data_IF_289732237792
#
_entry.id   IF_289732237792
#
_cell.length_a   1.000
_cell.length_b   1.000
_cell.length_c   1.000
_cell.angle_alpha   90.00
_cell.angle_beta   90.00
_cell.angle_gamma   90.00
#
_symmetry.space_group_name_H-M   'P 1'
#
loop_
_entity.id
_entity.type
_entity.pdbx_description
1 polymer ?
#
# COMPACT_ATOMS: atom_id res chain seq x y z
N UNK A 1 -13.61 -16.54 10.41
CA UNK A 1 -12.16 -16.83 9.91
C UNK A 1 -12.04 -15.93 8.90
N UNK A 2 -10.92 -15.18 8.98
CA UNK A 2 -10.65 -14.37 8.22
C UNK A 2 -9.63 -14.64 6.91
N UNK A 3 -9.82 -14.66 6.13
CA UNK A 3 -9.58 -15.46 5.21
C UNK A 3 -8.33 -13.76 4.14
N UNK A 4 -6.49 -14.44 4.36
CA UNK A 4 -6.09 -13.23 3.45
C UNK A 4 -5.56 -13.50 2.44
N UNK A 5 -6.22 -15.19 1.82
CA UNK A 5 -5.80 -15.84 1.05
C UNK A 5 -6.44 -15.51 -0.36
N UNK A 6 -7.24 -14.23 -0.57
CA UNK A 6 -7.68 -13.84 -1.98
C UNK A 6 -6.99 -12.27 -2.00
N UNK A 7 -5.84 -12.32 -2.52
CA UNK A 7 -5.21 -11.15 -3.33
C UNK A 7 -4.11 -10.55 -3.00
N UNK A 8 -3.28 -10.99 -1.63
CA UNK A 8 -2.25 -11.00 -1.19
C UNK A 8 -0.90 -11.77 -1.91
N UNK A 9 0.08 -11.18 -2.37
CA UNK A 9 1.44 -11.95 -2.84
C UNK A 9 2.41 -12.86 -1.72
N UNK A 10 2.97 -13.77 -2.18
CA UNK A 10 3.89 -14.86 -0.83
C UNK A 10 4.58 -13.69 -0.44
N UNK A 11 5.15 -12.79 -0.44
CA UNK A 11 6.01 -11.77 0.19
C UNK A 11 4.89 -11.41 1.11
N UNK A 12 3.91 -11.08 1.40
CA UNK A 12 2.77 -10.38 1.81
C UNK A 12 2.33 -11.41 2.83
N UNK A 13 2.10 -12.75 2.38
CA UNK A 13 1.72 -14.08 3.10
C UNK A 13 2.75 -14.39 4.11
N UNK A 14 3.98 -14.55 3.76
CA UNK A 14 5.25 -14.76 4.67
C UNK A 14 5.26 -14.00 5.62
N UNK A 15 5.08 -12.76 5.52
CA UNK A 15 5.19 -11.79 6.79
C UNK A 15 3.94 -11.50 7.47
N UNK A 16 2.98 -12.02 7.06
CA UNK A 16 1.55 -11.54 8.02
C UNK A 16 1.32 -12.87 8.55
N UNK A 17 1.23 -14.21 7.98
CA UNK A 17 1.13 -15.43 8.52
C UNK A 17 2.14 -16.17 9.78
N UNK A 18 3.18 -15.55 10.21
CA UNK A 18 4.52 -15.48 10.51
C UNK A 18 4.35 -16.03 12.03
N UNK A 19 4.80 -17.54 12.49
CA UNK A 19 4.39 -18.03 13.55
C UNK A 19 5.25 -17.30 15.01
N UNK A 20 6.36 -16.62 14.42
CA UNK A 20 7.37 -15.88 15.41
C UNK A 20 6.43 -14.94 15.91
N UNK A 21 5.44 -14.00 14.92
CA UNK A 21 4.87 -12.69 15.33
C UNK A 21 3.47 -12.61 14.83
N UNK A 22 2.31 -13.12 16.11
CA UNK A 22 1.28 -13.90 15.59
C UNK A 22 0.63 -12.27 15.81
N UNK A 23 0.81 -11.13 16.36
CA UNK A 23 0.51 -9.92 16.80
C UNK A 23 0.22 -9.32 14.91
N UNK A 24 1.27 -9.65 13.79
CA UNK A 24 1.27 -9.15 12.86
C UNK A 24 0.37 -9.25 11.86
N UNK A 25 -0.66 -10.20 11.92
CA UNK A 25 -1.72 -10.65 11.11
C UNK A 25 -3.30 -9.67 11.37
N UNK A 26 -2.50 -8.75 12.44
CA UNK A 26 -3.58 -7.78 12.76
C UNK A 26 -3.52 -5.93 11.97
N UNK A 27 -2.01 -6.07 11.76
CA UNK A 27 -1.37 -4.94 10.75
C UNK A 27 -1.84 -4.89 9.58
N UNK A 28 -1.25 -6.32 9.10
CA UNK A 28 -1.36 -6.76 8.02
C UNK A 28 -3.13 -6.84 7.60
N UNK A 29 -4.08 -6.74 8.42
CA UNK A 29 -5.44 -6.89 8.24
C UNK A 29 -5.58 -5.41 7.82
N UNK A 30 -5.11 -4.42 8.62
CA UNK A 30 -5.29 -2.99 9.05
C UNK A 30 -4.78 -2.78 7.50
N UNK A 31 -3.46 -2.92 6.79
CA UNK A 31 -3.05 -2.70 5.66
C UNK A 31 -3.89 -2.98 4.56
N UNK A 32 -4.55 -4.18 4.23
CA UNK A 32 -5.51 -4.42 3.66
C UNK A 32 -6.63 -3.52 3.73
N UNK A 33 -7.10 -3.52 4.48
CA UNK A 33 -8.36 -2.68 4.61
C UNK A 33 -8.25 -1.66 4.36
N UNK A 34 -6.95 -0.98 3.99
CA UNK A 34 -5.93 0.75 3.91
C UNK A 34 -6.24 0.87 1.46
N UNK A 35 -5.94 -0.85 1.62
CA UNK A 35 -5.72 -0.92 0.38
C UNK A 35 -6.99 -1.38 -0.69
N UNK A 36 -8.25 -1.79 0.02
CA UNK A 36 -8.98 -1.71 -0.37
C UNK A 36 -9.88 -0.51 -0.42
N UNK A 37 -9.62 0.53 0.65
CA UNK A 37 -10.48 1.77 0.71
C UNK A 37 -9.25 3.16 -0.71
N UNK A 38 -8.30 2.69 -1.13
CA UNK A 38 -7.75 3.21 -2.01
C UNK A 38 -7.87 2.54 -3.36
N UNK A 39 -8.27 1.51 -3.45
CA UNK A 39 -8.87 0.86 -4.55
C UNK A 39 -10.05 1.36 -4.73
N UNK A 40 -10.95 1.38 -4.33
CA UNK A 40 -12.45 1.92 -4.07
C UNK A 40 -12.35 3.36 -4.51
N UNK A 41 -11.37 4.17 -3.72
CA UNK A 41 -11.65 5.96 -4.02
C UNK A 41 -10.48 6.12 -5.50
N UNK A 42 -9.76 5.32 -6.15
CA UNK A 42 -9.21 5.18 -7.23
C UNK A 42 -10.27 4.86 -8.59
N UNK A 43 -11.21 3.66 -8.47
CA UNK A 43 -12.44 3.19 -8.97
C UNK A 43 -13.00 4.39 -9.22
N UNK A 44 -13.82 5.14 -7.83
CA UNK A 44 -14.28 6.50 -7.79
C UNK A 44 -14.27 7.73 -9.18
N UNK A 45 -12.97 7.93 -9.05
CA UNK A 45 -12.53 9.05 -9.34
C UNK A 45 -11.33 9.53 -10.40
N UNK A 46 -10.95 8.01 -11.06
CA UNK A 46 -10.49 7.48 -12.52
C UNK A 46 -11.34 6.96 -13.15
N UNK A 47 -10.74 7.01 -14.63
CA UNK A 47 -11.05 5.71 -15.49
C UNK A 47 -10.97 4.62 -15.50
N UNK A 48 -11.94 3.95 -15.61
CA UNK A 48 -11.13 1.91 -15.45
C UNK A 48 -9.75 1.37 -16.62
N UNK A 49 -9.96 1.96 -17.63
CA UNK A 49 -8.79 2.51 -18.66
C UNK A 49 -7.21 2.74 -17.45
N UNK A 50 -7.66 3.15 -16.65
CA UNK A 50 -6.39 4.28 -16.13
C UNK A 50 -5.94 3.47 -14.61
N UNK A 51 -6.54 2.22 -14.40
CA UNK A 51 -6.61 1.84 -12.95
C UNK A 51 -5.09 0.68 -13.04
N UNK A 52 -4.84 0.63 -14.29
CA UNK A 52 -3.46 -0.83 -14.27
C UNK A 52 -2.43 0.30 -15.16
N UNK A 53 -1.21 1.24 -14.61
CA UNK A 53 -0.38 1.71 -15.32
C UNK A 53 -0.81 2.93 -16.29
N UNK A 54 -1.75 3.89 -15.15
CA UNK A 54 -2.27 5.23 -15.72
C UNK A 54 -2.39 5.84 -14.13
N UNK A 55 -2.71 6.76 -14.61
CA UNK A 55 -3.19 7.48 -13.77
C UNK A 55 -4.08 7.40 -12.00
N UNK A 56 -5.23 6.44 -12.43
CA UNK A 56 -5.87 5.73 -11.35
C UNK A 56 -5.60 4.98 -10.79
N UNK A 57 -4.27 4.32 -11.42
CA UNK A 57 -3.31 3.38 -11.03
C UNK A 57 -2.43 4.18 -9.71
N UNK A 58 -1.34 5.08 -10.85
CA UNK A 58 -0.83 6.16 -9.57
C UNK A 58 -1.19 6.95 -8.50
N UNK A 59 -2.67 7.03 -8.57
CA UNK A 59 -2.83 7.47 -7.49
C UNK A 59 -3.41 6.54 -6.20
N UNK A 60 -3.78 5.21 -6.52
CA UNK A 60 -4.02 4.13 -5.68
C UNK A 60 -2.80 3.67 -5.16
N UNK A 61 -2.07 3.75 -5.59
CA UNK A 61 -0.60 3.55 -4.72
C UNK A 61 -0.13 4.50 -4.01
N UNK A 62 -0.16 5.97 -4.45
CA UNK A 62 -0.05 7.02 -3.80
C UNK A 62 -0.60 7.03 -2.73
N UNK A 63 -2.11 7.11 -2.31
CA UNK A 63 -2.99 7.05 -1.63
C UNK A 63 -2.65 6.03 -0.66
N UNK A 64 -2.79 4.88 -0.67
CA UNK A 64 -2.61 3.78 -0.21
C UNK A 64 -1.28 3.93 0.60
N UNK A 65 0.10 4.11 0.25
CA UNK A 65 1.29 4.64 0.91
C UNK A 65 1.14 5.51 1.69
N UNK A 66 0.30 6.76 1.43
CA UNK A 66 -0.38 7.77 2.56
C UNK A 66 -0.55 7.21 3.80
N UNK A 67 -1.87 6.53 3.22
CA UNK A 67 -2.75 6.06 4.94
C UNK A 67 -2.15 4.86 5.07
N UNK A 68 -0.86 4.04 4.98
CA UNK A 68 -0.34 3.56 6.07
C UNK A 68 0.94 4.37 6.64
N UNK A 69 0.99 5.19 5.66
CA UNK A 69 2.12 6.52 6.88
C UNK A 69 1.26 7.17 7.96
N UNK A 70 0.30 6.97 7.39
CA UNK A 70 -0.71 7.47 8.83
C UNK A 70 -0.67 6.93 9.87
N UNK A 71 -0.92 5.79 9.60
CA UNK A 71 -1.16 4.26 10.21
C UNK A 71 -0.23 3.76 10.68
N UNK A 72 1.17 2.98 10.53
CA UNK A 72 2.18 2.78 10.66
C UNK A 72 3.71 3.44 10.66
N UNK A 73 3.18 4.66 10.22
CA UNK A 73 4.86 5.37 9.63
C UNK A 73 5.23 5.31 8.53
N UNK A 74 6.68 5.78 8.23
CA UNK A 74 6.79 5.67 7.04
C UNK A 74 7.55 4.43 7.25
N UNK A 75 8.39 4.35 7.88
CA UNK A 75 9.39 2.75 7.59
C UNK A 75 7.97 1.73 7.69
N UNK A 76 7.03 1.47 8.47
CA UNK A 76 6.14 0.67 8.49
C UNK A 76 5.26 0.59 6.65
N UNK A 77 4.78 2.13 6.17
CA UNK A 77 4.35 2.17 4.64
C UNK A 77 5.33 1.09 3.59
N UNK A 78 6.60 1.59 3.76
CA UNK A 78 7.78 1.29 2.97
C UNK A 78 7.80 -0.13 3.32
N UNK A 79 7.79 -1.16 4.16
CA UNK A 79 7.60 -2.28 4.60
C UNK A 79 6.33 -3.26 3.83
N UNK A 80 5.49 -2.65 4.07
CA UNK A 80 4.14 -2.55 3.00
C UNK A 80 4.31 -2.62 1.79
N UNK A 81 4.32 -1.65 0.93
CA UNK A 81 4.44 -0.96 0.36
C UNK A 81 4.98 -2.11 -1.17
N UNK A 82 6.74 -2.33 -0.28
CA UNK A 82 7.69 -2.67 -1.33
C UNK A 82 7.77 -4.60 -1.30
N UNK A 83 6.52 -5.14 -0.32
CA UNK A 83 6.18 -6.42 -0.39
C UNK A 83 5.38 -6.61 -1.00
N UNK A 84 4.03 -5.78 -1.55
CA UNK A 84 3.41 -5.79 -2.27
C UNK A 84 3.64 -5.42 -3.80
N UNK A 85 5.31 -4.81 -4.06
CA UNK A 85 5.55 -4.89 -5.49
C UNK A 85 6.45 -5.93 -5.75
N UNK A 86 6.74 -7.06 -4.68
CA UNK A 86 7.59 -8.04 -4.79
C UNK A 86 7.24 -9.33 -5.16
N UNK A 87 6.29 -9.80 -6.25
CA UNK A 87 6.35 -10.87 -7.14
C UNK A 87 6.55 -11.10 -7.96
N UNK A 88 6.87 -12.74 -8.54
CA UNK A 88 8.09 -13.05 -9.29
C UNK A 88 7.59 -12.69 -10.55
N UNK A 89 6.68 -12.05 -11.12
CA UNK A 89 5.94 -12.37 -12.32
C UNK A 89 5.02 -10.31 -12.61
N UNK A 90 6.12 -9.52 -12.10
CA UNK A 90 6.42 -7.80 -11.76
C UNK A 90 6.57 -7.51 -12.64
N UNK A 91 5.96 -6.95 -13.87
CA UNK A 91 6.95 -6.17 -14.89
C UNK A 91 7.86 -5.37 -14.08
N UNK A 92 9.44 -5.10 -14.88
CA UNK A 92 10.35 -4.15 -13.65
C UNK A 92 9.93 -2.88 -14.17
N UNK A 93 9.07 -2.61 -15.43
CA UNK A 93 8.78 -0.89 -15.28
C UNK A 93 7.44 -0.41 -14.76
N UNK A 94 6.59 -1.90 -14.18
CA UNK A 94 5.49 -1.24 -13.49
C UNK A 94 5.85 -1.41 -12.18
N UNK A 95 6.76 -2.54 -11.43
CA UNK A 95 7.50 -2.63 -10.10
C UNK A 95 7.72 -0.96 -9.77
N UNK A 96 8.73 -0.64 -11.21
CA UNK A 96 9.46 0.73 -10.58
C UNK A 96 8.79 2.35 -10.59
N UNK A 97 7.23 1.61 -10.86
CA UNK A 97 6.60 3.12 -11.17
C UNK A 97 5.66 2.92 -10.03
N UNK A 98 5.34 1.99 -9.61
CA UNK A 98 4.51 1.61 -8.03
C UNK A 98 5.31 2.15 -7.10
N UNK A 99 6.90 1.67 -6.86
CA UNK A 99 7.45 2.01 -6.04
C UNK A 99 8.07 3.39 -5.82
N UNK A 100 7.56 4.11 -6.95
CA UNK A 100 7.94 5.48 -7.37
C UNK A 100 6.45 6.26 -6.67
N UNK A 101 5.34 5.61 -7.33
CA UNK A 101 4.06 6.11 -6.41
C UNK A 101 3.87 6.25 -4.88
N UNK A 102 4.24 5.10 -4.38
CA UNK A 102 4.09 4.46 -3.39
C UNK A 102 5.08 5.56 -2.33
N UNK A 103 6.14 5.92 -2.70
CA UNK A 103 7.18 6.92 -1.94
C UNK A 103 6.81 8.01 -2.33
N UNK A 104 5.92 8.78 -3.43
CA UNK A 104 5.43 9.98 -3.05
C UNK A 104 4.26 10.25 -2.04
N UNK A 105 3.65 8.96 -1.77
CA UNK A 105 2.50 9.12 -1.01
C UNK A 105 3.12 8.80 0.73
N UNK A 106 4.07 8.12 0.56
CA UNK A 106 4.76 8.50 1.96
C UNK A 106 4.95 9.74 2.52
N UNK A 107 5.66 10.28 1.47
CA UNK A 107 6.54 11.87 1.54
C UNK A 107 5.28 12.75 1.52
N UNK A 108 4.42 12.83 1.11
CA UNK A 108 3.15 13.89 0.83
C UNK A 108 2.23 13.53 2.81
N UNK A 109 2.34 12.42 3.10
CA UNK A 109 1.66 11.62 4.53
C UNK A 109 2.59 12.65 5.77
N UNK A 110 4.09 12.65 5.42
CA UNK A 110 4.85 12.96 6.40
C UNK A 110 4.93 14.44 6.02
N UNK A 111 4.73 15.29 5.17
CA UNK A 111 4.63 16.84 4.70
C UNK A 111 3.48 17.22 5.80
N UNK A 112 2.32 16.26 5.41
CA UNK A 112 1.21 16.94 6.04
C UNK A 112 1.03 16.67 7.78
N UNK A 113 1.62 15.53 8.54
CA UNK A 113 2.17 15.39 9.60
C UNK A 113 2.82 16.31 10.39
N UNK A 114 3.78 16.91 9.48
CA UNK A 114 4.51 17.84 10.18
C UNK A 114 4.05 19.16 10.12
N UNK A 115 3.06 19.84 8.86
CA UNK A 115 2.49 20.75 9.12
C UNK A 115 1.40 20.77 9.92
N UNK A 116 1.04 19.81 10.58
CA UNK A 116 -0.43 19.64 11.86
C UNK A 116 0.34 19.83 12.81
N UNK A 117 1.94 19.39 12.99
CA UNK A 117 2.38 19.82 14.06
C UNK A 117 2.87 21.17 14.73
N UNK A 118 2.63 21.89 13.66
CA UNK A 118 2.38 23.48 13.71
C UNK A 118 1.63 24.09 13.71
N UNK A 119 0.07 23.46 13.66
CA UNK A 119 -0.97 23.91 13.70
C UNK A 119 -1.65 24.19 15.16
#
# INVERSE_FOLDING_TARGET
YFDYFDGGNQAEIDYCISILHPTRAFDCDKARNLAEEASANAKNNFPESTLRNGSGDAYRHCYWSGLLTFEFGVSGAKGFGDRHEDHPNNPSGEKAMDLNNNNVGRTVASQIKKGDKNA
#
